data_IF_421146790545
#
_entry.id   IF_421146790545
#
_cell.length_a   1.000
_cell.length_b   1.000
_cell.length_c   1.000
_cell.angle_alpha   90.00
_cell.angle_beta   90.00
_cell.angle_gamma   90.00
#
_symmetry.space_group_name_H-M   'P 1'
#
loop_
_entity.id
_entity.type
_entity.pdbx_description
1 polymer ?
#
# COMPACT_ATOMS: atom_id res chain seq x y z
N UNK A 1 -23.45 14.36 26.96
CA UNK A 1 -22.17 15.14 26.97
C UNK A 1 -20.87 14.23 26.36
N UNK A 2 -20.74 12.66 27.16
CA UNK A 2 -20.06 11.73 26.65
C UNK A 2 -20.56 10.90 25.22
N UNK A 3 -21.81 10.65 25.12
CA UNK A 3 -22.32 10.47 23.63
C UNK A 3 -22.04 10.78 23.06
N UNK A 4 -22.34 12.34 22.88
CA UNK A 4 -22.63 13.27 21.58
C UNK A 4 -20.72 13.15 21.35
N UNK A 5 -20.23 13.45 22.41
CA UNK A 5 -18.54 13.66 22.10
C UNK A 5 -18.27 12.59 21.13
N UNK A 6 -18.61 10.97 21.69
CA UNK A 6 -18.16 10.02 20.55
C UNK A 6 -18.74 9.93 19.55
N UNK A 7 -19.94 10.46 19.38
CA UNK A 7 -20.41 10.45 17.49
C UNK A 7 -19.68 11.47 17.10
N UNK A 8 -19.14 12.84 17.49
CA UNK A 8 -18.83 13.92 16.75
C UNK A 8 -17.06 13.19 16.35
N UNK A 9 -16.53 12.30 17.18
CA UNK A 9 -15.19 11.57 17.33
C UNK A 9 -15.36 10.72 16.00
N UNK A 10 -16.51 9.81 16.02
CA UNK A 10 -16.35 9.09 14.58
C UNK A 10 -16.89 9.80 13.37
N UNK A 11 -17.58 10.75 13.43
CA UNK A 11 -17.80 11.96 12.15
C UNK A 11 -16.83 11.83 11.91
N UNK A 12 -15.77 12.52 12.85
CA UNK A 12 -14.74 13.17 12.40
C UNK A 12 -13.62 11.92 11.41
N UNK A 13 -13.75 11.32 12.19
CA UNK A 13 -13.08 9.69 11.52
C UNK A 13 -13.52 9.27 10.21
N UNK A 14 -14.52 9.32 9.66
CA UNK A 14 -15.42 9.02 8.38
C UNK A 14 -15.22 9.94 7.55
N UNK A 15 -14.96 11.19 7.61
CA UNK A 15 -15.12 12.49 6.72
C UNK A 15 -14.23 12.34 5.89
N UNK A 16 -12.70 12.22 6.22
CA UNK A 16 -11.99 11.86 5.54
C UNK A 16 -12.08 10.41 4.23
N UNK A 17 -12.09 9.64 4.86
CA UNK A 17 -12.18 8.28 3.67
C UNK A 17 -14.01 8.73 2.57
N UNK A 18 -14.80 9.14 3.39
CA UNK A 18 -16.22 9.27 2.46
C UNK A 18 -16.24 10.51 1.75
N UNK A 19 -15.22 11.85 1.98
CA UNK A 19 -14.51 12.48 1.10
C UNK A 19 -13.76 12.04 -0.52
N UNK A 20 -12.90 11.02 -0.26
CA UNK A 20 -12.22 10.30 -1.50
C UNK A 20 -12.83 9.52 -1.92
N UNK A 21 -13.93 8.65 -1.28
CA UNK A 21 -14.86 8.10 -1.90
C UNK A 21 -16.45 8.80 -2.91
N UNK A 22 -16.19 9.25 -2.30
CA UNK A 22 -17.43 10.64 -3.39
C UNK A 22 -16.29 10.78 -4.77
N UNK A 23 -15.51 11.15 -4.57
CA UNK A 23 -14.39 11.66 -5.53
C UNK A 23 -14.24 10.03 -6.75
N UNK A 24 -14.30 9.13 -6.19
CA UNK A 24 -13.98 8.03 -7.14
C UNK A 24 -15.46 7.66 -7.58
N UNK A 25 -16.67 7.70 -6.60
CA UNK A 25 -17.99 7.73 -7.34
C UNK A 25 -18.49 8.56 -8.30
N UNK A 26 -18.20 10.00 -7.74
CA UNK A 26 -17.98 10.91 -9.30
C UNK A 26 -17.24 10.50 -10.44
N UNK A 27 -16.09 10.15 -9.95
CA UNK A 27 -15.24 9.85 -11.65
C UNK A 27 -16.46 8.45 -12.21
N UNK A 28 -16.46 7.35 -11.87
CA UNK A 28 -17.19 6.09 -11.99
C UNK A 28 -18.59 6.46 -12.79
N UNK A 29 -19.52 7.50 -12.02
CA UNK A 29 -21.06 7.88 -13.28
C UNK A 29 -20.39 8.59 -13.97
N UNK A 30 -19.48 9.74 -14.04
CA UNK A 30 -18.86 10.44 -15.09
C UNK A 30 -17.93 10.14 -16.29
N UNK A 31 -17.50 9.29 -16.06
CA UNK A 31 -16.25 8.89 -17.35
C UNK A 31 -16.06 9.78 -18.65
N UNK A 32 -17.03 8.93 -19.55
CA UNK A 32 -17.40 9.96 -20.02
C UNK A 32 -17.12 11.49 -20.81
N UNK A 33 -17.30 11.89 -19.71
CA UNK A 33 -17.62 13.47 -19.04
C UNK A 33 -16.39 13.85 -18.86
N UNK A 34 -15.61 13.05 -17.71
CA UNK A 34 -14.39 13.35 -17.68
C UNK A 34 -13.07 13.25 -19.05
N UNK A 35 -13.34 12.20 -18.84
CA UNK A 35 -12.75 11.74 -20.80
C UNK A 35 -12.88 12.83 -21.89
N UNK A 36 -14.21 13.60 -21.95
CA UNK A 36 -13.99 14.49 -23.04
C UNK A 36 -13.63 15.72 -22.12
N UNK A 37 -14.01 15.74 -21.26
CA UNK A 37 -13.44 17.44 -21.05
C UNK A 37 -12.32 17.92 -20.50
N UNK A 38 -11.85 16.61 -19.27
CA UNK A 38 -10.36 16.69 -18.79
C UNK A 38 -8.82 15.82 -19.51
N UNK A 39 -9.57 14.91 -20.19
CA UNK A 39 -8.21 14.10 -20.70
C UNK A 39 -7.02 15.13 -21.60
N UNK A 40 -5.74 14.94 -21.37
CA UNK A 40 -4.71 16.73 -21.96
C UNK A 40 -4.46 15.16 -22.77
N UNK A 41 -4.29 14.07 -23.44
CA UNK A 41 -3.56 13.46 -24.28
C UNK A 41 -4.99 12.38 -24.92
N UNK A 42 -5.68 13.18 -26.03
CA UNK A 42 -6.92 12.64 -26.25
C UNK A 42 -6.23 12.08 -27.72
N UNK A 43 -5.18 12.72 -28.26
CA UNK A 43 -4.91 12.24 -29.45
C UNK A 43 -3.89 10.53 -29.18
N UNK A 44 -3.28 11.09 -28.15
CA UNK A 44 -2.77 9.54 -27.79
C UNK A 44 -3.39 8.64 -26.90
N UNK A 45 -3.77 7.51 -27.83
CA UNK A 45 -4.55 6.72 -27.33
C UNK A 45 -3.77 5.57 -26.96
N UNK A 46 -2.48 5.33 -26.85
CA UNK A 46 -1.97 4.27 -26.47
C UNK A 46 -1.47 4.55 -25.28
N UNK A 47 -1.80 6.05 -24.59
CA UNK A 47 -1.80 6.06 -23.25
C UNK A 47 -3.00 5.91 -22.19
N UNK A 48 -3.40 5.53 -22.84
CA UNK A 48 -5.18 5.32 -21.88
C UNK A 48 -5.42 5.98 -20.96
N UNK A 49 -5.34 7.35 -21.28
CA UNK A 49 -5.94 8.51 -20.32
C UNK A 49 -7.18 7.99 -18.98
N UNK A 50 -8.33 7.86 -20.28
CA UNK A 50 -9.51 7.57 -19.95
C UNK A 50 -10.33 8.79 -18.67
N UNK A 51 -9.79 9.83 -18.51
CA UNK A 51 -9.96 10.28 -17.01
C UNK A 51 -9.03 10.18 -16.39
N UNK A 52 -7.82 9.26 -16.13
CA UNK A 52 -6.88 8.67 -14.64
C UNK A 52 -6.44 9.38 -14.21
N UNK A 53 -5.77 10.96 -15.03
CA UNK A 53 -4.83 11.71 -15.02
C UNK A 53 -5.84 12.58 -14.08
N UNK A 54 -6.85 12.91 -14.42
CA UNK A 54 -7.47 13.70 -13.91
C UNK A 54 -8.23 12.96 -12.26
N UNK A 55 -8.35 12.25 -12.34
CA UNK A 55 -9.04 11.78 -10.88
C UNK A 55 -7.43 11.49 -9.82
N UNK A 56 -6.18 11.26 -10.65
CA UNK A 56 -5.03 11.24 -9.85
C UNK A 56 -4.95 12.83 -9.76
N UNK A 57 -4.65 13.86 -10.39
CA UNK A 57 -4.96 14.63 -9.84
C UNK A 57 -5.65 15.35 -8.49
N UNK A 58 -7.17 14.95 -8.75
CA UNK A 58 -7.84 15.17 -7.42
C UNK A 58 -7.90 14.14 -6.01
N UNK A 59 -7.45 13.02 -5.84
CA UNK A 59 -6.97 12.37 -5.17
C UNK A 59 -5.71 13.10 -4.67
N UNK A 60 -4.70 13.06 -5.37
CA UNK A 60 -3.51 14.05 -4.46
C UNK A 60 -3.81 14.84 -3.75
N UNK A 61 -4.25 15.09 -2.41
CA UNK A 61 -4.15 16.15 -1.50
C UNK A 61 -2.49 16.35 -0.59
N UNK A 62 -2.64 17.35 -1.14
CA UNK A 62 -1.39 18.59 -0.98
C UNK A 62 -0.05 17.56 -0.41
N UNK A 63 0.34 16.47 -1.25
CA UNK A 63 1.56 15.97 -1.19
C UNK A 63 2.56 17.03 -2.23
N UNK A 64 3.48 17.47 -1.96
CA UNK A 64 4.30 17.98 -2.13
C UNK A 64 4.92 17.08 -4.11
N UNK A 65 4.16 18.15 -5.19
CA UNK A 65 4.51 17.42 -6.11
C UNK A 65 5.77 16.79 -6.56
N UNK A 66 6.91 16.90 -6.29
CA UNK A 66 8.31 16.09 -6.14
C UNK A 66 8.35 14.49 -5.74
N UNK A 67 7.34 13.80 -5.41
CA UNK A 67 6.96 12.53 -4.73
C UNK A 67 5.90 11.41 -5.63
N UNK A 68 6.01 11.83 -7.07
CA UNK A 68 4.42 10.87 -7.63
C UNK A 68 4.47 9.69 -7.21
N UNK A 69 5.63 9.06 -6.53
CA UNK A 69 6.06 7.20 -6.02
C UNK A 69 4.97 7.35 -4.54
N UNK A 70 4.55 8.62 -4.05
CA UNK A 70 4.52 8.16 -2.43
C UNK A 70 2.36 8.48 -2.32
N UNK A 71 2.16 8.97 -3.35
CA UNK A 71 0.42 9.00 -3.97
C UNK A 71 -0.30 7.89 -3.54
N UNK A 72 0.00 6.76 -4.32
CA UNK A 72 -0.08 5.30 -4.44
C UNK A 72 -0.19 4.47 -3.37
N UNK A 73 1.36 4.50 -3.12
CA UNK A 73 1.53 4.10 -1.17
C UNK A 73 0.75 4.51 -0.30
N UNK A 74 0.02 5.74 0.21
CA UNK A 74 -0.82 6.44 0.87
C UNK A 74 -1.92 5.95 0.44
N UNK A 75 -2.25 5.72 -0.45
CA UNK A 75 -3.39 4.96 -0.81
C UNK A 75 -3.61 3.44 -0.25
N UNK A 76 -2.98 2.87 -0.80
CA UNK A 76 -2.50 1.10 -0.46
C UNK A 76 -2.60 1.25 1.16
N UNK A 77 -1.39 2.07 1.89
CA UNK A 77 -1.56 2.20 3.13
C UNK A 77 -2.91 2.76 4.24
N UNK A 78 -3.27 3.21 3.26
CA UNK A 78 -4.69 3.74 3.80
C UNK A 78 -5.65 2.79 4.28
N UNK A 79 -6.11 2.02 3.23
CA UNK A 79 -6.51 0.35 3.03
C UNK A 79 -6.12 -0.57 3.32
N UNK A 80 -4.87 -0.44 3.62
CA UNK A 80 -4.23 -1.94 4.58
C UNK A 80 -4.52 -1.31 6.39
N UNK A 81 -4.63 -0.07 6.61
CA UNK A 81 -5.31 0.34 7.91
C UNK A 81 -6.59 -0.66 8.74
N UNK A 82 -7.31 -1.41 7.55
CA UNK A 82 -8.63 -1.97 7.84
C UNK A 82 -7.75 -3.83 7.92
N UNK A 83 -6.61 -4.16 7.55
CA UNK A 83 -6.49 -5.35 8.17
C UNK A 83 -6.80 -5.40 9.55
N UNK A 84 -8.14 -6.28 9.71
CA UNK A 84 -8.16 -7.36 10.56
C UNK A 84 -8.29 -8.78 10.30
N UNK A 85 -6.61 -8.87 11.20
CA UNK A 85 -6.49 -10.33 11.46
C UNK A 85 -7.17 -11.29 12.60
N UNK A 86 -7.94 -11.88 12.61
CA UNK A 86 -8.19 -12.80 13.49
C UNK A 86 -7.21 -13.58 14.48
N UNK A 87 -6.82 -13.53 15.39
CA UNK A 87 -6.49 -13.68 16.48
C UNK A 87 -6.57 -15.40 16.16
N UNK A 88 -5.74 -16.17 15.32
CA UNK A 88 -5.53 -18.16 15.57
C UNK A 88 -4.62 -18.23 16.76
N UNK A 89 -5.34 -19.24 17.62
CA UNK A 89 -4.61 -19.59 18.76
C UNK A 89 -3.60 -20.94 18.57
N UNK A 90 -2.77 -20.44 18.40
CA UNK A 90 -1.15 -21.01 18.24
C UNK A 90 -1.26 -22.17 19.21
N UNK A 91 -1.76 -23.13 19.27
CA UNK A 91 -1.40 -24.61 20.06
C UNK A 91 0.20 -24.88 19.54
N UNK A 92 1.12 -24.61 19.23
CA UNK A 92 2.90 -24.90 19.67
C UNK A 92 2.11 -26.68 20.22
N UNK A 93 2.31 -27.42 19.73
CA UNK A 93 2.69 -29.19 20.43
C UNK A 93 3.90 -29.30 20.22
N UNK A 94 4.26 -29.80 21.49
CA UNK A 94 5.62 -29.72 22.35
C UNK A 94 5.95 -30.79 21.42
N UNK A 95 6.46 -30.80 20.12
CA UNK A 95 7.15 -31.89 19.74
C UNK A 95 8.68 -31.96 20.18
N UNK A 96 8.73 -33.04 21.33
CA UNK A 96 9.71 -34.18 22.23
C UNK A 96 10.65 -34.19 20.83
N UNK A 97 11.94 -32.99 20.45
CA UNK A 97 13.35 -33.96 20.02
C UNK A 97 13.86 -34.74 20.61
N UNK A 98 13.94 -35.85 20.40
CA UNK A 98 14.52 -36.61 21.20
C UNK A 98 16.07 -36.11 21.00
N UNK A 99 16.59 -35.67 21.99
CA UNK A 99 17.92 -35.46 22.09
C UNK A 99 19.27 -36.52 22.22
N UNK A 100 18.87 -37.52 20.73
CA UNK A 100 19.63 -38.47 20.75
C UNK A 100 20.43 -39.02 19.27
N UNK A 101 20.50 -37.61 18.28
CA UNK A 101 20.95 -37.72 17.10
C UNK A 101 22.69 -36.88 17.75
N UNK A 102 23.31 -38.01 18.12
CA UNK A 102 24.92 -37.49 17.50
C UNK A 102 24.81 -36.95 16.62
N UNK A 103 24.73 -35.17 16.21
CA UNK A 103 25.37 -34.96 14.93
C UNK A 103 26.49 -35.21 14.66
N UNK A 104 27.26 -36.10 14.11
CA UNK A 104 28.98 -35.64 14.00
C UNK A 104 28.54 -34.38 12.60
N UNK A 105 28.77 -33.34 13.59
CA UNK A 105 28.96 -31.96 12.76
C UNK A 105 30.78 -31.70 12.48
N UNK A 106 31.22 -32.64 11.28
CA UNK A 106 32.50 -31.80 10.71
C UNK A 106 32.05 -30.58 10.59
N UNK A 107 32.32 -29.89 11.32
CA UNK A 107 32.01 -28.21 11.02
C UNK A 107 33.64 -27.90 10.45
N UNK A 108 33.52 -27.91 9.08
CA UNK A 108 35.25 -27.65 7.97
C UNK A 108 34.88 -25.81 8.59
N UNK A 109 35.63 -25.47 9.30
CA UNK A 109 35.85 -24.08 9.66
C UNK A 109 35.95 -23.05 8.56
N UNK A 110 36.16 -23.89 7.25
CA UNK A 110 36.69 -22.94 5.96
C UNK A 110 36.00 -22.18 5.45
N UNK A 111 34.94 -21.99 6.14
CA UNK A 111 34.39 -20.89 5.89
C UNK A 111 34.35 -19.07 6.54
N UNK A 112 35.16 -18.62 6.07
CA UNK A 112 35.03 -17.32 6.21
C UNK A 112 33.85 -16.22 5.28
N UNK A 113 32.69 -16.02 6.30
CA UNK A 113 31.59 -15.14 5.53
C UNK A 113 32.34 -13.87 5.04
N UNK A 114 32.74 -13.60 3.78
CA UNK A 114 33.59 -12.51 2.72
C UNK A 114 32.62 -11.65 2.91
N UNK A 115 32.41 -10.32 3.32
CA UNK A 115 31.48 -9.34 3.53
C UNK A 115 31.77 -8.52 2.26
N UNK A 116 31.03 -8.76 1.14
CA UNK A 116 31.29 -8.04 0.01
C UNK A 116 30.57 -7.37 0.36
N UNK A 117 30.56 -5.73 0.56
CA UNK A 117 30.00 -4.45 0.33
C UNK A 117 29.67 -3.92 -1.00
N UNK A 118 29.49 -5.27 -2.14
CA UNK A 118 28.88 -4.64 -3.28
C UNK A 118 27.53 -4.53 -3.45
N UNK A 119 27.16 -3.13 -2.84
CA UNK A 119 25.30 -2.56 -3.24
C UNK A 119 25.40 -3.05 -4.79
N UNK A 120 24.58 -4.40 -5.10
CA UNK A 120 24.31 -4.41 -6.22
C UNK A 120 22.80 -3.72 -7.20
N UNK A 121 23.52 -2.62 -7.21
CA UNK A 121 22.10 -1.38 -7.82
C UNK A 121 21.64 -1.97 -9.17
N UNK A 122 20.83 -2.28 -9.35
CA UNK A 122 20.10 -2.89 -10.39
C UNK A 122 20.23 -2.24 -12.10
N UNK A 123 20.28 -1.72 -13.04
CA UNK A 123 20.54 -1.17 -13.90
C UNK A 123 19.23 -0.33 -14.38
N UNK A 124 19.32 1.40 -13.86
CA UNK A 124 18.53 2.20 -14.38
C UNK A 124 18.44 2.19 -15.32
N UNK A 125 16.84 1.91 -16.29
CA UNK A 125 16.55 2.36 -17.54
C UNK A 125 15.78 3.15 -17.18
#
# INVERSE_FOLDING_TARGET
MKKTFVFILLIAFVIKPLYNLSYLAYYEINVDYITEVFCINKEKVELACNGKCHLAKQLQTDTNPQDDSKTVVLLTEYLFALYFQENENFNFKETQIPLNKIVNTICNSSYAYLYEHNHFRPPMV
#
